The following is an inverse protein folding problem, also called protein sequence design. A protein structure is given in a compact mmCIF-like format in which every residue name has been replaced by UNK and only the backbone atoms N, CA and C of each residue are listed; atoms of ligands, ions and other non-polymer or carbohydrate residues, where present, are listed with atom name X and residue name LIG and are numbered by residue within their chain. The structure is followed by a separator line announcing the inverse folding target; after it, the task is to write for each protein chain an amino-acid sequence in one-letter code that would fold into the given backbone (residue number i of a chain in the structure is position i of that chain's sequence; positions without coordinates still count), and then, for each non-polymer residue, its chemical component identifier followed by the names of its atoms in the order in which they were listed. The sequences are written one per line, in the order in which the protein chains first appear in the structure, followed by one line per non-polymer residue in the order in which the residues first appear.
data_IF_046535083768
#
_entry.id   IF_046535083768
#
_cell.length_a   1.000
_cell.length_b   1.000
_cell.length_c   1.000
_cell.angle_alpha   90.00
_cell.angle_beta   90.00
_cell.angle_gamma   90.00
#
_symmetry.space_group_name_H-M   'P 1'
#
loop_
_entity.id
_entity.type
_entity.pdbx_description
1 polymer ?
#
# COMPACT_ATOMS: atom_id res chain seq x y z
N UNK A 1 -9.80 9.56 11.86
CA UNK A 1 -8.62 9.27 10.17
C UNK A 1 -7.52 9.24 10.34
N UNK A 2 -6.75 8.34 9.70
CA UNK A 2 -6.11 8.04 10.18
C UNK A 2 -4.76 9.02 9.07
N UNK A 3 -3.40 9.14 9.65
CA UNK A 3 -2.49 10.20 9.25
C UNK A 3 -1.31 9.08 7.71
N UNK A 4 -1.71 9.62 6.67
CA UNK A 4 -0.37 8.82 5.76
C UNK A 4 1.18 9.08 5.94
N UNK A 5 1.73 8.27 6.12
CA UNK A 5 3.30 8.27 6.17
C UNK A 5 3.86 6.85 4.67
N UNK A 6 5.09 8.04 4.28
CA UNK A 6 4.86 7.09 3.18
C UNK A 6 7.04 6.38 3.96
N UNK A 7 7.09 5.30 3.39
CA UNK A 7 8.86 4.79 3.56
C UNK A 7 9.66 5.43 2.54
N UNK A 8 10.96 5.35 2.23
CA UNK A 8 11.41 6.19 1.21
C UNK A 8 11.09 5.70 -0.24
N UNK A 9 10.72 4.18 -0.04
CA UNK A 9 10.52 3.49 -1.26
C UNK A 9 9.08 3.77 -1.42
N UNK A 10 8.38 3.78 -0.66
CA UNK A 10 6.73 4.32 -0.65
C UNK A 10 6.90 5.33 -1.67
N UNK A 11 7.56 6.42 -0.68
CA UNK A 11 7.39 8.02 -1.58
C UNK A 11 7.77 7.89 -2.81
N UNK A 12 9.11 7.16 -3.69
CA UNK A 12 9.59 7.17 -4.70
C UNK A 12 8.20 6.54 -6.00
N UNK A 13 8.04 5.38 -5.31
CA UNK A 13 6.72 4.92 -6.17
C UNK A 13 5.43 5.62 -5.89
N UNK A 14 5.15 6.21 -5.14
CA UNK A 14 3.90 7.96 -4.96
C UNK A 14 4.50 8.23 -6.36
N UNK A 15 5.68 8.96 -6.34
CA UNK A 15 5.93 9.63 -7.50
C UNK A 15 5.63 9.00 -8.81
N UNK A 16 6.11 7.64 -9.12
CA UNK A 16 5.90 6.71 -10.43
C UNK A 16 4.58 7.16 -10.49
N UNK A 17 3.88 6.29 -9.57
CA UNK A 17 2.38 6.43 -9.84
C UNK A 17 1.37 7.62 -10.50
N UNK A 18 2.38 8.94 -9.54
CA UNK A 18 1.35 10.15 -9.79
C UNK A 18 1.26 9.98 -11.40
N UNK A 19 2.92 9.85 -12.22
CA UNK A 19 2.81 9.93 -13.57
C UNK A 19 2.29 8.81 -14.52
N UNK A 20 1.45 7.99 -13.88
CA UNK A 20 0.87 6.78 -14.33
C UNK A 20 -0.33 6.98 -14.84
N UNK A 21 -1.18 5.98 -16.02
CA UNK A 21 -2.60 6.21 -15.53
C UNK A 21 -3.46 5.73 -14.74
N UNK A 22 -2.58 5.18 -13.26
CA UNK A 22 -3.39 4.66 -12.51
C UNK A 22 -3.49 5.86 -11.10
N UNK A 23 -3.13 6.90 -11.56
CA UNK A 23 -2.49 7.62 -10.53
C UNK A 23 -3.88 7.80 -9.87
N UNK A 24 -5.08 8.38 -10.80
CA UNK A 24 -6.01 8.53 -9.54
C UNK A 24 -7.05 7.37 -9.03
N UNK A 25 -6.98 6.06 -9.28
CA UNK A 25 -6.97 5.17 -8.68
C UNK A 25 -6.41 4.59 -7.52
N UNK A 26 -5.25 4.92 -7.46
CA UNK A 26 -4.31 5.15 -6.20
C UNK A 26 -4.66 5.77 -5.47
N UNK A 27 -4.90 7.42 -5.60
CA UNK A 27 -4.87 8.19 -4.76
C UNK A 27 -6.26 7.84 -4.21
N UNK A 28 -7.60 7.25 -5.04
CA UNK A 28 -8.80 6.63 -4.21
C UNK A 28 -8.70 5.88 -3.41
N UNK A 29 -7.44 5.02 -3.31
CA UNK A 29 -7.39 3.96 -2.66
C UNK A 29 -6.97 4.90 -1.54
N UNK A 30 -5.78 5.72 -1.38
CA UNK A 30 -4.93 6.33 -0.29
C UNK A 30 -6.16 7.08 0.86
N UNK A 31 -6.90 7.72 -0.05
CA UNK A 31 -8.30 8.61 0.89
C UNK A 31 -9.28 7.02 1.09
N UNK A 32 -9.17 6.32 0.81
CA UNK A 32 -10.20 4.97 1.66
C UNK A 32 -9.81 4.34 2.35
N UNK A 33 -8.46 4.33 2.63
CA UNK A 33 -7.84 3.82 3.45
C UNK A 33 -7.60 5.18 5.12
N UNK A 34 -7.29 6.01 4.43
CA UNK A 34 -7.37 6.99 5.57
C UNK A 34 -8.16 6.78 6.33
N UNK A 35 -9.59 6.92 5.98
CA UNK A 35 -11.21 6.63 6.47
C UNK A 35 -11.25 5.18 7.16
N UNK A 36 -10.87 4.51 6.48
CA UNK A 36 -10.89 3.07 6.79
C UNK A 36 -9.98 2.01 6.03
N UNK A 37 -8.22 1.88 7.30
CA UNK A 37 -7.45 1.01 6.27
C UNK A 37 -8.00 -0.43 6.23
N UNK A 38 -9.08 -0.64 6.83
CA UNK A 38 -9.18 -2.46 6.67
C UNK A 38 -10.52 -2.57 5.78
N UNK A 39 -10.67 -1.56 4.98
CA UNK A 39 -11.63 -1.71 4.30
C UNK A 39 -11.08 -2.07 2.98
N UNK A 40 -11.69 -3.20 2.09
CA UNK A 40 -11.62 -3.76 0.85
C UNK A 40 -11.71 -3.30 -0.17
N UNK A 41 -12.61 -2.54 -0.45
CA UNK A 41 -12.60 -1.42 -1.56
C UNK A 41 -13.46 -2.26 -2.89
N UNK A 42 -14.07 -3.29 -2.57
CA UNK A 42 -15.06 -4.04 -2.85
C UNK A 42 -13.50 -5.09 -3.91
N UNK A 43 -12.70 -5.08 -4.41
CA UNK A 43 -11.81 -5.90 -4.99
C UNK A 43 -10.87 -6.52 -4.09
N UNK A 44 -10.69 -6.69 -2.55
CA UNK A 44 -10.25 -7.61 -1.56
C UNK A 44 -9.09 -7.05 -0.95
N UNK A 45 -8.96 -7.16 0.40
CA UNK A 45 -7.59 -6.73 1.08
C UNK A 45 -7.20 -7.81 1.72
N UNK A 46 -5.74 -7.79 1.31
CA UNK A 46 -4.82 -9.23 1.54
C UNK A 46 -3.91 -8.99 2.44
N UNK A 47 -4.07 -10.08 3.89
CA UNK A 47 -3.31 -9.70 4.96
C UNK A 47 -1.79 -10.65 4.72
N UNK A 48 -0.79 -10.05 4.65
CA UNK A 48 0.84 -10.56 4.85
C UNK A 48 1.16 -10.39 5.71
N UNK A 49 1.67 -11.67 6.59
CA UNK A 49 2.44 -11.93 7.94
C UNK A 49 3.55 -12.31 7.48
N UNK A 50 4.74 -11.66 7.62
CA UNK A 50 5.71 -11.53 7.28
C UNK A 50 6.66 -11.33 8.25
N UNK A 51 6.77 -11.50 9.67
CA UNK A 51 7.62 -10.54 10.75
C UNK A 51 6.86 -10.02 11.15
N UNK A 52 6.61 -8.94 10.43
CA UNK A 52 5.18 -7.57 10.67
C UNK A 52 4.14 -7.75 9.77
N UNK A 53 3.45 -7.34 9.97
CA UNK A 53 1.78 -7.55 9.70
C UNK A 53 1.81 -6.08 8.23
N UNK A 54 1.72 -7.13 7.28
CA UNK A 54 1.07 -6.16 5.87
C UNK A 54 0.03 -5.93 5.22
N UNK A 55 -0.92 -4.87 4.68
CA UNK A 55 -2.04 -5.19 3.93
C UNK A 55 -1.87 -4.63 2.44
N UNK A 56 -2.55 -5.24 1.48
CA UNK A 56 -2.32 -5.07 0.18
C UNK A 56 -3.19 -4.55 -0.65
N UNK A 57 -3.48 -3.92 -1.46
CA UNK A 57 -4.82 -3.52 -2.06
C UNK A 57 -4.55 -3.08 -2.96
N UNK A 58 -5.14 -3.91 -4.50
CA UNK A 58 -4.53 -3.60 -5.94
C UNK A 58 -5.10 -2.33 -6.02
N UNK A 59 -4.03 -1.97 -7.03
CA UNK A 59 -4.62 -1.00 -7.66
C UNK A 59 -4.58 -1.15 -9.47
N UNK A 60 -4.23 -2.39 -9.72
CA UNK A 60 -4.32 -2.59 -11.17
C UNK A 60 -3.58 -4.41 -11.46
N UNK A 61 -3.95 -4.96 -12.43
CA UNK A 61 -3.49 -5.98 -12.59
C UNK A 61 -2.26 -6.23 -11.97
N UNK A 62 -1.08 -5.09 -11.99
CA UNK A 62 0.14 -5.55 -11.92
C UNK A 62 0.35 -4.55 -10.68
N UNK A 63 -0.26 -3.89 -10.33
CA UNK A 63 0.22 -2.58 -9.55
C UNK A 63 -0.30 -2.96 -7.96
N UNK A 64 0.23 -2.82 -6.80
CA UNK A 64 0.13 -2.91 -5.30
C UNK A 64 0.50 -2.00 -4.81
N UNK A 65 -0.61 -1.48 -3.69
CA UNK A 65 -0.19 -0.27 -2.95
C UNK A 65 0.02 -1.50 -1.41
N UNK A 66 0.83 -1.62 -0.47
CA UNK A 66 1.43 -2.06 0.60
C UNK A 66 1.60 -1.59 1.33
N UNK A 67 0.68 -1.26 2.81
CA UNK A 67 1.07 -0.72 3.82
C UNK A 67 0.54 -1.29 5.29
N UNK A 68 0.93 -0.66 6.29
CA UNK A 68 1.16 -1.12 7.67
C UNK A 68 0.30 0.47 8.09
N UNK A 69 -0.63 -0.80 9.31
CA UNK A 69 -1.20 0.27 9.97
C UNK A 69 -1.06 0.35 11.39
N UNK A 70 -0.70 1.42 12.19
CA UNK A 70 -0.21 1.85 13.40
C UNK A 70 -1.14 2.12 14.24
N UNK A 71 -2.08 1.52 14.92
CA UNK A 71 -3.17 2.15 15.48
C UNK A 71 -2.89 2.76 16.91
N UNK A 72 -2.18 2.50 17.42
CA UNK A 72 -1.71 3.54 18.93
C UNK A 72 -1.56 4.56 17.81
N UNK A 73 -0.64 5.01 17.04
CA UNK A 73 -0.33 6.21 16.70
C UNK A 73 -1.78 6.59 15.25
N UNK A 74 -2.08 5.57 14.82
CA UNK A 74 -3.06 5.96 14.02
C UNK A 74 -2.64 6.34 12.38
N UNK A 75 -1.70 6.19 12.56
CA UNK A 75 -1.10 6.17 11.01
C UNK A 75 -0.60 5.13 10.50
N UNK A 76 -0.78 5.51 8.95
CA UNK A 76 -0.84 4.16 7.97
C UNK A 76 0.75 4.32 7.07
N UNK A 77 1.23 3.57 7.20
CA UNK A 77 2.38 4.02 6.56
C UNK A 77 3.19 2.98 5.23
N UNK A 78 3.00 3.82 4.18
CA UNK A 78 2.85 2.79 2.75
C UNK A 78 4.57 2.49 2.33
N UNK A 79 4.67 1.48 1.90
CA UNK A 79 5.91 0.83 1.27
C UNK A 79 6.02 1.28 0.25
N UNK A 80 4.97 0.61 -0.35
CA UNK A 80 4.69 0.63 -1.96
C UNK A 80 3.55 0.56 -2.71
N UNK A 81 3.83 1.32 -4.10
CA UNK A 81 2.55 1.47 -4.47
C UNK A 81 2.83 1.30 -5.96
N UNK A 82 4.20 0.69 -6.31
CA UNK A 82 4.35 0.10 -7.67
C UNK A 82 4.18 -1.20 -8.23
N UNK A 83 4.80 -2.03 -7.43
CA UNK A 83 5.53 -2.81 -7.18
C UNK A 83 4.76 -3.82 -7.77
N UNK A 84 4.61 -5.48 -7.78
CA UNK A 84 4.07 -6.53 -7.60
C UNK A 84 4.01 -7.17 -6.35
N UNK A 85 2.77 -7.83 -6.42
CA UNK A 85 2.95 -8.12 -5.12
C UNK A 85 4.04 -9.52 -4.45
N UNK A 86 4.06 -10.54 -5.70
CA UNK A 86 5.46 -11.63 -5.79
C UNK A 86 7.04 -10.64 -5.97
N UNK A 87 7.26 -9.62 -6.00
CA UNK A 87 8.08 -8.56 -6.62
C UNK A 87 9.03 -8.23 -4.77
N UNK A 88 7.41 -7.95 -4.25
CA UNK A 88 8.06 -7.45 -2.99
C UNK A 88 7.93 -8.79 -1.80
N UNK A 89 7.43 -10.15 -2.33
CA UNK A 89 7.84 -11.10 -1.47
C UNK A 89 9.29 -11.93 -1.81
N UNK A 90 9.80 -11.16 -2.62
CA UNK A 90 11.08 -11.37 -3.22
C UNK A 90 11.97 -10.83 -2.29
N UNK A 91 11.47 -9.58 -2.49
CA UNK A 91 12.36 -8.85 -1.55
C UNK A 91 12.69 -8.98 0.02
N UNK A 92 11.52 -9.48 0.70
CA UNK A 92 11.34 -9.73 1.84
C UNK A 92 12.00 -11.04 1.80
N UNK A 93 12.29 -12.03 1.23
CA UNK A 93 12.80 -13.15 1.33
C UNK A 93 14.20 -13.01 1.26
N UNK A 94 15.09 -12.07 0.24
CA UNK A 94 16.11 -11.99 0.47
C UNK A 94 17.18 -11.15 1.41
N UNK A 95 16.11 -10.74 2.38
CA UNK A 95 17.12 -10.05 3.74
C UNK A 95 16.98 -11.11 4.56
#
# INVERSE_FOLDING_TARGET
MYTIQYTKGGEKDRVKVSRSPYAETAMAIVEEIKRDPYSNGGGGLEKVNDGDIFYIRRISAKHRLVYQIDEEKQEILIWEMWNHYDRMGQKRRKR
#
